data_IF_645385862462
#
_entry.id   IF_645385862462
#
_cell.length_a   1.000
_cell.length_b   1.000
_cell.length_c   1.000
_cell.angle_alpha   90.00
_cell.angle_beta   90.00
_cell.angle_gamma   90.00
#
_symmetry.space_group_name_H-M   'P 1'
#
loop_
_entity.id
_entity.type
_entity.pdbx_description
1 polymer ?
#
# COMPACT_ATOMS: atom_id res chain seq x y z
N UNK A 1 2.49 2.24 -19.87
CA UNK A 1 3.37 2.88 -18.99
C UNK A 1 4.86 2.50 -18.22
N UNK A 2 5.66 3.25 -18.26
CA UNK A 2 7.07 2.57 -17.90
C UNK A 2 7.51 2.96 -16.19
N UNK A 3 6.67 1.68 -15.14
CA UNK A 3 7.54 2.13 -13.61
C UNK A 3 8.78 1.53 -13.59
N UNK A 4 9.66 2.44 -13.69
CA UNK A 4 10.95 2.41 -13.02
C UNK A 4 10.85 2.28 -11.49
N UNK A 5 11.13 1.30 -10.93
CA UNK A 5 11.46 0.85 -9.48
C UNK A 5 12.98 1.02 -9.31
N UNK A 6 13.50 2.31 -8.92
CA UNK A 6 14.60 2.60 -8.73
C UNK A 6 15.07 1.06 -7.09
N UNK A 7 16.22 0.35 -7.17
CA UNK A 7 16.50 -0.49 -6.04
C UNK A 7 17.85 0.41 -5.86
N UNK A 8 17.90 0.87 -4.95
CA UNK A 8 19.43 1.70 -4.60
C UNK A 8 20.14 0.29 -3.63
N UNK A 9 20.38 -0.79 -4.10
CA UNK A 9 21.38 -2.06 -3.30
C UNK A 9 22.10 -2.32 -4.09
N UNK A 10 23.23 -1.39 -4.60
CA UNK A 10 24.50 -2.00 -4.64
C UNK A 10 25.76 -1.05 -4.43
N UNK A 11 25.50 -1.16 -2.58
CA UNK A 11 26.95 -0.09 -2.06
C UNK A 11 26.01 -0.27 -0.52
N UNK A 12 27.72 -0.72 0.53
CA UNK A 12 27.10 -1.05 1.66
C UNK A 12 27.04 0.19 2.60
N UNK A 13 26.81 1.73 2.40
CA UNK A 13 26.59 2.80 2.80
C UNK A 13 25.36 3.07 2.07
N UNK A 14 24.19 3.67 2.46
CA UNK A 14 23.05 3.80 1.70
C UNK A 14 21.72 4.58 2.64
N UNK A 15 22.03 6.56 2.20
CA UNK A 15 20.93 6.80 2.76
C UNK A 15 19.65 6.65 3.02
N UNK A 16 18.68 7.31 3.73
CA UNK A 16 17.09 6.94 3.64
C UNK A 16 16.70 6.44 2.01
N UNK A 17 16.27 5.32 2.08
CA UNK A 17 15.37 4.76 0.73
C UNK A 17 14.34 5.78 0.37
N UNK A 18 14.40 6.08 -0.75
CA UNK A 18 13.35 6.98 -1.54
C UNK A 18 12.44 6.17 -2.52
N UNK A 19 11.15 6.52 -1.96
CA UNK A 19 10.00 5.86 -3.57
C UNK A 19 9.36 7.01 -3.92
N UNK A 20 9.52 6.74 -5.33
CA UNK A 20 9.51 7.80 -6.50
C UNK A 20 8.36 7.50 -7.49
N UNK A 21 7.26 7.90 -7.99
CA UNK A 21 6.46 7.52 -9.10
C UNK A 21 6.56 9.26 -9.64
N UNK A 22 6.39 9.22 -11.18
CA UNK A 22 6.22 9.98 -12.26
C UNK A 22 4.77 10.06 -12.95
N UNK A 23 4.12 10.12 -12.70
CA UNK A 23 2.70 10.12 -12.86
C UNK A 23 1.88 11.42 -13.42
N UNK A 24 1.25 11.51 -14.30
CA UNK A 24 0.40 12.25 -14.91
C UNK A 24 -1.31 12.40 -14.08
N UNK A 25 -1.63 13.23 -13.40
CA UNK A 25 -3.06 13.08 -12.97
C UNK A 25 -3.90 13.39 -13.82
N UNK A 26 -5.38 12.70 -13.86
CA UNK A 26 -6.39 12.52 -14.49
C UNK A 26 -7.00 14.00 -14.08
N UNK A 27 -6.99 14.93 -15.36
CA UNK A 27 -8.01 16.18 -15.26
C UNK A 27 -9.23 15.74 -14.76
N UNK A 28 -9.81 16.72 -13.76
CA UNK A 28 -11.36 16.06 -13.14
C UNK A 28 -12.42 16.16 -13.78
N UNK A 29 -12.46 16.82 -15.42
CA UNK A 29 -13.13 16.92 -15.82
C UNK A 29 -13.04 15.64 -16.59
N UNK A 30 -11.95 15.07 -16.61
CA UNK A 30 -11.83 13.38 -17.35
C UNK A 30 -12.51 12.21 -16.76
N UNK A 31 -12.23 12.66 -15.34
CA UNK A 31 -12.66 11.17 -14.37
C UNK A 31 -14.29 10.98 -14.32
N UNK A 32 -14.36 9.55 -14.52
CA UNK A 32 -15.82 9.05 -14.48
C UNK A 32 -16.81 9.58 -13.18
N UNK A 33 -18.08 10.06 -13.48
CA UNK A 33 -19.09 10.56 -12.47
C UNK A 33 -20.11 9.07 -12.44
N UNK A 34 -19.76 7.92 -12.24
CA UNK A 34 -20.53 6.76 -12.38
C UNK A 34 -19.86 5.39 -12.46
N UNK A 35 -20.25 4.70 -12.02
CA UNK A 35 -19.93 3.28 -12.12
C UNK A 35 -18.57 3.14 -11.24
N UNK A 36 -18.32 1.69 -11.34
CA UNK A 36 -17.54 1.07 -10.39
C UNK A 36 -16.50 0.38 -10.88
N UNK A 37 -14.92 0.62 -10.42
CA UNK A 37 -13.84 0.46 -10.78
C UNK A 37 -13.24 -0.29 -9.50
N UNK A 38 -12.59 -1.53 -9.91
CA UNK A 38 -11.39 -2.62 -9.46
C UNK A 38 -10.40 -1.71 -9.27
N UNK A 39 -9.46 -2.13 -8.54
CA UNK A 39 -8.35 -1.34 -8.57
C UNK A 39 -6.97 -2.42 -8.04
N UNK A 40 -6.14 -3.13 -8.75
CA UNK A 40 -5.28 -4.28 -8.39
C UNK A 40 -4.27 -4.25 -8.65
N UNK A 41 -3.07 -4.45 -8.22
CA UNK A 41 -1.49 -4.64 -8.22
C UNK A 41 -0.52 -4.40 -7.63
N UNK A 42 0.48 -4.60 -7.86
CA UNK A 42 2.00 -4.78 -6.82
C UNK A 42 2.07 -3.65 -6.53
N UNK A 43 2.77 -3.08 -5.30
CA UNK A 43 3.59 -2.46 -4.53
C UNK A 43 5.22 -2.46 -4.42
N UNK A 44 5.63 -0.58 -4.42
CA UNK A 44 6.90 -0.91 -3.66
C UNK A 44 7.08 -0.31 -2.14
N UNK A 45 7.57 -1.10 -1.89
CA UNK A 45 7.53 -0.83 0.02
C UNK A 45 9.00 -1.25 0.64
N UNK A 46 9.06 -0.32 1.85
CA UNK A 46 9.89 -0.57 2.55
C UNK A 46 9.46 -0.97 4.65
N UNK A 47 9.32 -1.51 4.91
CA UNK A 47 9.23 -1.85 6.43
C UNK A 47 10.44 -1.50 7.20
N UNK A 48 10.32 -1.19 8.50
CA UNK A 48 11.36 -1.03 9.69
C UNK A 48 10.95 -1.93 10.60
N UNK A 49 11.47 -2.64 11.82
CA UNK A 49 10.85 -3.25 13.10
C UNK A 49 12.08 -2.92 13.61
N UNK A 50 12.18 -3.21 15.10
CA UNK A 50 13.07 -2.87 16.08
C UNK A 50 12.69 -4.16 17.26
N UNK A 51 12.15 -4.78 16.99
CA UNK A 51 12.69 -6.77 17.82
C UNK A 51 14.18 -6.83 18.09
N UNK A 52 14.65 -7.44 18.54
CA UNK A 52 15.87 -7.96 18.92
C UNK A 52 16.82 -8.58 18.02
N UNK A 53 16.71 -8.61 16.81
CA UNK A 53 17.07 -8.85 15.56
C UNK A 53 17.42 -7.12 15.46
N UNK A 54 18.72 -6.88 15.97
CA UNK A 54 19.34 -5.59 15.52
C UNK A 54 19.87 -5.53 13.97
N UNK A 55 19.00 -4.55 13.37
CA UNK A 55 19.66 -4.23 12.05
C UNK A 55 18.50 -4.73 11.19
N UNK A 56 17.44 -5.87 11.38
CA UNK A 56 16.74 -6.47 10.54
C UNK A 56 15.55 -5.75 9.27
N UNK A 57 16.17 -4.99 8.22
CA UNK A 57 15.04 -4.90 7.09
C UNK A 57 14.70 -6.21 7.03
N UNK A 58 13.95 -6.19 6.73
CA UNK A 58 12.67 -7.49 5.81
C UNK A 58 12.52 -7.28 4.28
N UNK A 59 13.26 -8.43 3.85
CA UNK A 59 12.73 -8.24 2.43
C UNK A 59 11.55 -9.12 2.12
N UNK A 60 10.70 -8.35 1.90
CA UNK A 60 9.25 -8.49 1.52
C UNK A 60 9.49 -8.62 -0.05
N UNK A 61 8.90 -10.46 0.16
CA UNK A 61 8.59 -10.94 -1.78
C UNK A 61 7.12 -10.40 -1.90
N UNK A 62 6.01 -10.21 -1.69
CA UNK A 62 5.20 -9.91 -2.46
C UNK A 62 4.56 -8.59 -1.42
N UNK A 63 4.01 -7.70 -2.44
CA UNK A 63 3.40 -6.71 -1.97
C UNK A 63 1.79 -5.85 -2.69
N UNK A 64 0.96 -6.13 -2.45
CA UNK A 64 -0.42 -6.52 -3.41
C UNK A 64 -1.31 -5.03 -2.67
N UNK A 65 -1.97 -4.24 -3.36
CA UNK A 65 -3.19 -3.82 -2.88
C UNK A 65 -4.24 -3.59 -3.95
N UNK A 66 -5.61 -3.36 -3.53
CA UNK A 66 -6.40 -3.91 -4.20
C UNK A 66 -7.41 -2.69 -3.44
N UNK A 67 -8.49 -2.37 -4.19
CA UNK A 67 -10.09 -1.91 -3.37
C UNK A 67 -10.94 -1.07 -4.58
N UNK A 68 -12.07 -1.67 -4.50
CA UNK A 68 -13.04 -0.87 -5.37
C UNK A 68 -13.38 0.58 -5.01
N UNK A 69 -13.51 1.24 -6.45
CA UNK A 69 -14.06 2.89 -6.42
C UNK A 69 -15.12 3.14 -6.94
N UNK A 70 -16.32 3.50 -6.23
CA UNK A 70 -17.58 4.25 -7.25
C UNK A 70 -17.47 5.25 -7.11
N UNK A 71 -17.32 6.03 -8.50
CA UNK A 71 -17.74 7.25 -9.08
C UNK A 71 -18.46 7.52 -8.90
N UNK A 72 -19.80 7.39 -8.87
CA UNK A 72 -20.98 8.21 -8.11
C UNK A 72 -20.78 8.80 -7.29
N UNK A 73 -20.75 8.34 -5.83
CA UNK A 73 -20.33 8.79 -4.35
C UNK A 73 -19.56 9.08 -4.11
N UNK A 74 -17.87 8.58 -5.02
CA UNK A 74 -16.34 9.30 -4.68
C UNK A 74 -16.10 7.89 -3.86
N UNK A 75 -16.96 6.79 -3.05
CA UNK A 75 -16.79 5.66 -1.97
C UNK A 75 -15.56 4.97 -2.54
N UNK A 76 -14.54 4.36 -1.23
CA UNK A 76 -13.89 3.65 -1.59
C UNK A 76 -14.33 2.31 -0.65
N UNK A 77 -14.28 1.75 -1.23
CA UNK A 77 -14.55 0.29 -0.48
C UNK A 77 -14.08 -0.81 -0.76
N UNK A 78 -13.90 -2.24 0.45
CA UNK A 78 -13.04 -3.53 0.15
C UNK A 78 -11.98 -3.32 -0.30
N UNK A 79 -11.07 -2.11 0.60
CA UNK A 79 -9.52 -2.02 0.62
C UNK A 79 -8.70 -2.92 1.09
N UNK A 80 -7.84 -3.59 0.32
CA UNK A 80 -7.06 -4.44 0.83
C UNK A 80 -5.58 -4.08 0.86
N UNK A 81 -4.52 -4.66 1.62
CA UNK A 81 -3.08 -4.49 2.02
C UNK A 81 -2.67 -5.57 1.76
N UNK A 82 -1.62 -6.62 1.21
CA UNK A 82 -1.06 -7.95 1.59
C UNK A 82 0.20 -7.30 1.37
N UNK A 83 0.97 -8.20 2.54
CA UNK A 83 2.31 -8.83 2.09
C UNK A 83 2.76 -9.62 2.81
N UNK A 84 3.57 -10.34 1.99
CA UNK A 84 4.81 -11.37 2.61
C UNK A 84 5.90 -11.36 2.79
N UNK A 85 6.81 -11.50 3.76
CA UNK A 85 8.07 -11.69 3.27
C UNK A 85 9.08 -13.47 3.31
N UNK A 86 10.28 -13.67 3.43
CA UNK A 86 10.97 -14.82 3.70
C UNK A 86 12.37 -14.72 3.87
N UNK A 87 12.72 -15.15 4.33
CA UNK A 87 14.24 -14.89 4.70
C UNK A 87 14.75 -15.60 6.24
N UNK A 88 14.03 -16.14 7.10
CA UNK A 88 14.09 -17.01 8.24
C UNK A 88 13.21 -18.55 7.62
N UNK A 89 13.60 -19.75 8.33
CA UNK A 89 12.63 -20.77 7.72
C UNK A 89 11.33 -20.21 8.19
N UNK A 90 10.71 -19.00 8.61
CA UNK A 90 9.52 -18.47 8.78
C UNK A 90 9.20 -17.71 8.01
N UNK A 91 7.83 -17.65 7.49
CA UNK A 91 7.04 -16.49 6.36
C UNK A 91 6.18 -15.64 7.84
N UNK A 92 6.04 -14.35 7.01
CA UNK A 92 5.44 -13.68 7.89
C UNK A 92 4.62 -12.76 6.84
N UNK A 93 3.38 -12.90 6.60
CA UNK A 93 1.92 -12.60 5.77
C UNK A 93 1.33 -11.54 7.39
N UNK A 94 1.13 -10.30 6.52
CA UNK A 94 0.08 -9.16 6.90
C UNK A 94 -0.91 -9.17 5.94
N UNK A 95 -2.13 -8.36 6.89
CA UNK A 95 -3.18 -7.74 5.62
C UNK A 95 -3.54 -6.26 6.25
N UNK A 96 -3.86 -5.62 5.80
CA UNK A 96 -4.88 -4.26 5.94
C UNK A 96 -6.09 -3.85 5.53
N UNK A 97 -7.18 -3.50 5.93
CA UNK A 97 -8.37 -2.94 5.53
C UNK A 97 -8.58 -1.71 5.86
N UNK A 98 -8.78 -1.06 4.54
CA UNK A 98 -9.32 0.75 4.41
C UNK A 98 -10.65 0.86 3.63
N UNK A 99 -11.04 1.65 3.99
CA UNK A 99 -11.67 2.66 3.32
C UNK A 99 -11.43 3.85 2.87
N UNK A 100 -12.29 4.97 1.98
CA UNK A 100 -12.40 6.05 2.02
C UNK A 100 -13.29 7.12 0.93
N UNK A 101 -12.59 7.87 0.45
CA UNK A 101 -13.37 9.41 -0.40
C UNK A 101 -12.53 9.95 -1.14
N UNK A 102 -13.11 9.88 -2.62
CA UNK A 102 -12.70 10.75 -3.31
C UNK A 102 -13.16 12.42 -3.86
N UNK A 103 -12.24 13.16 -3.64
CA UNK A 103 -12.10 14.18 -3.43
C UNK A 103 -11.66 15.38 -5.17
N UNK A 104 -11.92 15.47 -5.97
CA UNK A 104 -12.04 15.31 -7.55
C UNK A 104 -10.70 14.58 -8.01
N UNK A 105 -9.31 15.19 -8.22
CA UNK A 105 -8.43 13.90 -8.82
C UNK A 105 -7.84 12.72 -7.22
N UNK A 106 -7.82 14.01 -6.33
CA UNK A 106 -6.82 13.27 -5.30
C UNK A 106 -8.07 12.46 -4.25
N UNK A 107 -7.49 11.20 -3.67
CA UNK A 107 -8.05 10.63 -2.95
C UNK A 107 -7.36 10.09 -1.45
N UNK A 108 -8.17 10.14 -1.02
CA UNK A 108 -7.83 10.15 0.70
C UNK A 108 -8.43 8.89 1.17
N UNK A 109 -7.56 7.99 1.66
CA UNK A 109 -8.12 6.46 2.97
C UNK A 109 -7.93 6.44 4.11
N UNK A 110 -7.99 5.93 4.86
CA UNK A 110 -8.25 5.46 6.30
C UNK A 110 -8.29 3.58 6.28
N UNK A 111 -7.25 3.79 7.32
CA UNK A 111 -6.72 2.41 7.63
C UNK A 111 -7.61 1.66 8.26
N UNK A 112 -8.21 0.94 8.33
CA UNK A 112 -9.37 0.47 9.49
C UNK A 112 -9.05 -0.92 10.34
N UNK A 113 -8.23 -1.86 9.76
CA UNK A 113 -7.71 -2.92 10.59
C UNK A 113 -6.61 -3.06 9.92
N UNK A 114 -5.72 -3.93 10.75
CA UNK A 114 -4.19 -4.74 10.41
C UNK A 114 -4.67 -6.51 11.19
N UNK A 115 -3.73 -7.26 10.65
CA UNK A 115 -3.34 -8.27 10.66
C UNK A 115 -2.40 -9.16 10.29
N UNK A 116 -1.40 -9.89 11.19
CA UNK A 116 -0.19 -10.16 11.34
C UNK A 116 -0.15 -11.47 11.23
N UNK A 117 0.33 -12.46 10.56
CA UNK A 117 -0.08 -13.78 11.03
C UNK A 117 1.82 -14.61 10.35
N UNK A 118 2.29 -15.59 11.36
CA UNK A 118 3.74 -16.35 11.21
C UNK A 118 3.31 -17.37 10.25
N UNK A 119 3.53 -17.92 9.10
CA UNK A 119 3.51 -19.22 8.27
C UNK A 119 2.05 -19.13 7.44
N UNK A 120 1.64 -20.62 8.62
CA UNK A 120 -0.37 -21.00 8.13
C UNK A 120 -0.78 -20.43 9.39
N UNK A 121 -0.05 -19.97 10.26
CA UNK A 121 -0.88 -19.13 11.50
C UNK A 121 -2.44 -18.44 11.98
N UNK A 122 -2.90 -18.81 12.26
CA UNK A 122 -3.89 -17.45 12.72
C UNK A 122 -3.66 -16.47 12.97
N UNK A 123 -4.07 -14.76 12.12
CA UNK A 123 -3.54 -13.63 12.32
C UNK A 123 -3.42 -12.89 13.08
N UNK A 124 -2.61 -12.50 13.95
CA UNK A 124 -2.86 -11.73 15.18
C UNK A 124 -2.85 -10.20 14.94
N UNK A 125 -3.96 -9.69 15.33
CA UNK A 125 -4.77 -8.08 15.11
C UNK A 125 -3.46 -7.50 15.73
N UNK A 126 -3.27 -6.58 15.47
CA UNK A 126 -2.37 -5.34 15.50
C UNK A 126 -3.08 -4.03 16.02
N UNK A 127 -2.58 -3.42 16.62
CA UNK A 127 -3.24 -1.64 16.80
C UNK A 127 -2.36 -0.92 16.11
N UNK A 128 -3.17 -0.36 15.18
CA UNK A 128 -2.73 0.81 14.02
C UNK A 128 -2.42 2.00 14.92
N UNK A 129 -1.42 2.78 15.34
CA UNK A 129 -0.91 3.92 16.28
C UNK A 129 -1.16 4.91 15.84
N UNK A 130 -0.99 4.98 14.05
CA UNK A 130 -1.29 5.87 12.53
C UNK A 130 -1.33 5.66 11.67
N UNK A 131 -1.97 5.71 10.82
CA UNK A 131 -2.02 5.60 9.22
C UNK A 131 -2.22 7.09 8.44
N UNK A 132 -1.70 7.07 6.92
CA UNK A 132 -2.02 8.10 6.11
C UNK A 132 -1.83 6.80 5.05
N UNK A 133 -3.18 7.65 4.06
CA UNK A 133 -2.58 6.45 3.04
C UNK A 133 -3.67 7.78 1.63
N UNK A 134 -2.84 8.28 0.89
CA UNK A 134 -3.08 9.16 0.01
C UNK A 134 -2.69 8.64 -1.14
N UNK A 135 -3.61 8.66 -2.41
CA UNK A 135 -3.58 9.21 -4.13
C UNK A 135 -4.13 9.78 -5.17
N UNK A 136 -3.64 9.39 -6.18
CA UNK A 136 -3.98 10.47 -7.18
C UNK A 136 -5.11 9.18 -8.69
N UNK A 137 -5.57 9.82 -8.90
CA UNK A 137 -6.13 9.06 -10.49
C UNK A 137 -5.46 9.49 -11.59
N UNK A 138 -4.97 8.62 -12.26
CA UNK A 138 -3.95 8.98 -13.01
C UNK A 138 -4.20 8.48 -14.40
N UNK A 139 -3.54 8.88 -16.04
CA UNK A 139 -4.33 8.31 -17.30
C UNK A 139 -5.38 8.74 -17.83
N UNK A 140 -5.66 7.97 -18.97
CA UNK A 140 -7.16 8.63 -19.37
C UNK A 140 -8.10 8.03 -18.61
N UNK A 141 -8.73 8.95 -18.39
CA UNK A 141 -10.35 8.68 -17.57
C UNK A 141 -10.07 8.24 -15.92
N UNK A 142 -8.77 8.36 -15.06
CA UNK A 142 -8.62 8.07 -13.82
C UNK A 142 -8.18 6.22 -14.04
N UNK A 143 -7.44 5.47 -15.69
CA UNK A 143 -8.17 4.20 -15.15
C UNK A 143 -6.43 3.56 -14.71
N UNK A 144 -5.69 4.20 -14.45
CA UNK A 144 -4.79 4.43 -13.35
C UNK A 144 -4.78 5.12 -12.00
N UNK A 145 -3.97 4.63 -11.00
CA UNK A 145 -4.17 5.25 -9.75
C UNK A 145 -2.47 4.80 -8.73
N UNK A 146 -2.15 5.78 -8.77
CA UNK A 146 -1.21 5.42 -7.43
C UNK A 146 -1.00 6.76 -6.18
N UNK A 147 -0.46 5.82 -5.29
CA UNK A 147 -0.84 6.17 -4.33
C UNK A 147 0.58 6.23 -3.38
N UNK A 148 0.57 6.90 -2.10
CA UNK A 148 1.65 6.27 -1.29
C UNK A 148 0.89 6.19 0.34
N UNK A 149 1.64 5.45 1.33
CA UNK A 149 1.00 4.32 2.42
C UNK A 149 2.24 4.91 3.24
N UNK A 150 1.47 5.06 4.25
CA UNK A 150 2.49 4.74 5.61
C UNK A 150 1.66 4.55 7.30
N UNK A 151 2.13 3.70 8.02
CA UNK A 151 1.49 3.14 8.72
C UNK A 151 2.72 2.71 9.71
N UNK A 152 2.42 3.29 11.30
CA UNK A 152 2.99 2.83 12.60
C UNK A 152 1.96 2.12 13.15
N UNK A 153 2.56 0.97 13.66
CA UNK A 153 2.46 0.24 14.78
C UNK A 153 2.44 0.56 16.16
N UNK A 154 1.23 0.54 16.99
CA UNK A 154 1.67 0.71 18.27
C UNK A 154 2.51 -0.39 19.08
N UNK A 155 2.37 -0.67 20.21
CA UNK A 155 3.30 -1.35 20.83
C UNK A 155 2.94 -2.55 20.71
N UNK A 156 3.68 -3.23 19.74
CA UNK A 156 3.69 -4.47 18.82
C UNK A 156 4.37 -5.48 19.94
N UNK A 157 4.17 -6.30 20.94
CA UNK A 157 4.49 -7.54 21.72
C UNK A 157 5.38 -8.14 20.72
N UNK A 158 4.71 -8.47 19.32
CA UNK A 158 5.22 -9.17 18.13
C UNK A 158 6.42 -8.46 17.92
N UNK A 159 6.94 -7.60 18.27
CA UNK A 159 8.44 -6.56 17.86
C UNK A 159 8.82 -6.63 16.52
N UNK A 160 8.38 -7.52 15.26
CA UNK A 160 8.62 -7.81 14.36
C UNK A 160 8.79 -6.27 13.44
N UNK A 161 7.37 -6.11 12.96
CA UNK A 161 7.46 -4.41 12.36
C UNK A 161 7.22 -3.58 13.13
N UNK A 162 7.70 -2.27 13.01
CA UNK A 162 7.09 -0.76 13.72
C UNK A 162 6.71 0.11 12.99
N UNK A 163 6.95 -0.31 11.91
CA UNK A 163 6.03 1.14 10.12
C UNK A 163 6.61 0.24 9.12
N UNK A 164 5.93 0.69 8.60
CA UNK A 164 5.65 0.41 6.99
C UNK A 164 5.66 1.83 5.88
N UNK A 165 5.97 2.13 4.95
CA UNK A 165 5.94 2.79 3.79
C UNK A 165 6.08 2.31 2.56
N UNK A 166 5.22 2.85 1.84
CA UNK A 166 5.36 2.29 -0.03
C UNK A 166 4.58 3.19 -0.76
N UNK A 167 4.49 2.87 -2.01
CA UNK A 167 3.84 3.56 -2.96
C UNK A 167 3.46 2.47 -4.11
N UNK A 168 2.19 2.53 -4.32
CA UNK A 168 1.36 1.85 -5.49
C UNK A 168 1.75 2.57 -6.77
N UNK A 169 1.17 1.99 -8.17
CA UNK A 169 0.99 2.10 -9.57
C UNK A 169 0.47 0.85 -9.92
N UNK A 170 -0.92 1.28 -9.80
CA UNK A 170 -1.95 -0.08 -10.59
C UNK A 170 -2.85 0.63 -11.13
N UNK A 171 -3.68 -0.20 -12.38
CA UNK A 171 -4.86 0.37 -13.26
C UNK A 171 -6.22 -0.33 -12.89
N UNK A 172 -6.79 0.71 -13.09
CA UNK A 172 -8.46 0.18 -12.66
C UNK A 172 -8.91 -0.88 -13.85
N UNK A 173 -9.88 -2.05 -13.52
CA UNK A 173 -10.35 -2.63 -14.60
C UNK A 173 -12.18 -2.13 -14.10
N UNK A 174 -12.39 -1.65 -15.00
CA UNK A 174 -13.91 -1.21 -15.31
C UNK A 174 -14.94 -1.99 -15.93
N UNK A 175 -15.74 -1.96 -15.03
CA UNK A 175 -17.24 -3.19 -15.85
C UNK A 175 -17.73 -1.84 -17.19
N UNK A 176 -17.87 -2.17 -18.32
CA UNK A 176 -18.38 -1.82 -18.90
C UNK A 176 -19.88 -1.83 -18.97
#
# INVERSE_FOLDING_TARGET
MQTNFFDPTIGTDVGPSVFFANITPTPVASIPRTGVAMFSGPAAFQGAGGGSLSDGRFDIDDFTVSFDLDFTNGEIRDGFLFASYTGVEESVNWSAQFDGFLNGAITDLSLTSLALSEGTGPPLPLDIGSSNLTGILAGPAGRCRAGAFSFQLGDSEVGLIESVEGLWVIDGIFDD
#
